data_IF_826686321003
#
_entry.id   IF_826686321003
#
_cell.length_a   1.000
_cell.length_b   1.000
_cell.length_c   1.000
_cell.angle_alpha   90.00
_cell.angle_beta   90.00
_cell.angle_gamma   90.00
#
_symmetry.space_group_name_H-M   'P 1'
#
loop_
_entity.id
_entity.type
_entity.pdbx_description
1 polymer ?
#
# COMPACT_ATOMS: atom_id res chain seq x y z
N UNK A 1 -54.03 9.84 -12.30
CA UNK A 1 -54.96 10.18 -13.73
C UNK A 1 -54.14 10.05 -14.73
N UNK A 2 -53.81 9.31 -15.47
CA UNK A 2 -52.64 9.62 -16.97
C UNK A 2 -53.69 10.55 -17.40
N UNK A 3 -52.94 11.66 -18.44
CA UNK A 3 -52.92 11.84 -19.85
C UNK A 3 -51.57 12.78 -19.95
N UNK A 4 -51.03 12.25 -21.56
CA UNK A 4 -50.01 13.01 -21.70
C UNK A 4 -50.81 12.93 -23.42
N UNK A 5 -49.99 14.47 -23.72
CA UNK A 5 -50.02 14.39 -25.65
C UNK A 5 -48.84 15.11 -25.76
N UNK A 6 -48.57 14.82 -26.87
CA UNK A 6 -46.89 15.41 -27.32
C UNK A 6 -47.27 16.43 -29.26
N UNK A 7 -46.92 17.45 -28.89
CA UNK A 7 -46.23 18.22 -30.05
C UNK A 7 -46.47 19.31 -30.39
N UNK A 8 -44.86 19.82 -30.61
CA UNK A 8 -43.93 21.05 -31.32
C UNK A 8 -44.32 22.03 -31.22
N UNK A 9 -43.46 23.24 -31.09
CA UNK A 9 -43.33 24.63 -32.04
C UNK A 9 -44.23 25.64 -32.30
N UNK A 10 -43.81 26.92 -31.65
CA UNK A 10 -43.30 27.94 -32.47
C UNK A 10 -42.94 28.81 -31.50
N UNK A 11 -41.56 29.66 -32.10
CA UNK A 11 -40.52 30.39 -31.50
C UNK A 11 -41.23 31.69 -31.54
N UNK A 12 -41.42 32.18 -30.39
CA UNK A 12 -41.63 33.68 -30.23
C UNK A 12 -40.88 34.38 -29.27
N UNK A 13 -39.42 35.08 -29.43
CA UNK A 13 -38.89 36.11 -28.47
C UNK A 13 -39.77 37.66 -28.09
N UNK A 14 -40.12 37.37 -26.79
CA UNK A 14 -40.22 38.48 -26.07
C UNK A 14 -39.29 39.09 -24.81
N UNK A 15 -38.75 39.92 -25.33
CA UNK A 15 -37.92 40.21 -23.94
C UNK A 15 -38.13 41.12 -23.12
N UNK A 16 -39.04 40.87 -21.73
CA UNK A 16 -39.04 41.89 -21.03
C UNK A 16 -38.21 41.26 -19.53
N UNK A 17 -37.74 42.71 -18.96
CA UNK A 17 -36.55 42.45 -17.86
C UNK A 17 -37.32 42.03 -16.71
N UNK A 18 -36.48 41.70 -15.50
CA UNK A 18 -36.02 41.34 -14.02
C UNK A 18 -37.35 40.48 -13.53
N UNK A 19 -36.73 39.42 -12.78
CA UNK A 19 -37.04 38.72 -11.67
C UNK A 19 -35.90 38.00 -11.29
N UNK A 20 -34.59 37.97 -11.17
CA UNK A 20 -33.98 37.08 -10.62
C UNK A 20 -34.14 36.63 -9.06
N UNK A 21 -35.54 36.13 -8.79
CA UNK A 21 -35.31 35.33 -7.75
C UNK A 21 -34.59 33.89 -7.71
N UNK A 22 -33.23 33.51 -7.66
CA UNK A 22 -32.25 32.96 -7.53
C UNK A 22 -33.07 31.96 -6.16
N UNK A 23 -33.64 31.25 -5.99
CA UNK A 23 -33.33 30.22 -4.46
C UNK A 23 -32.08 29.30 -4.28
N UNK A 24 -31.01 30.69 -4.34
CA UNK A 24 -30.14 30.70 -4.34
C UNK A 24 -29.04 30.92 -2.65
N UNK A 25 -29.80 29.25 -1.67
CA UNK A 25 -29.35 28.57 -0.63
C UNK A 25 -29.90 27.99 -0.64
N UNK A 26 -29.46 26.59 -1.51
CA UNK A 26 -29.41 25.22 -1.29
C UNK A 26 -29.03 24.27 -1.87
N UNK A 27 -27.76 24.34 -1.55
CA UNK A 27 -27.12 22.98 -2.12
C UNK A 27 -25.00 23.25 -1.51
N UNK A 28 -25.05 22.78 -0.16
CA UNK A 28 -23.73 22.06 -0.07
C UNK A 28 -24.11 21.27 1.61
N UNK A 29 -25.24 19.96 1.23
CA UNK A 29 -25.16 18.79 2.17
C UNK A 29 -23.91 18.07 1.27
N UNK A 30 -22.56 18.40 2.04
CA UNK A 30 -21.27 17.05 2.23
C UNK A 30 -22.38 16.49 3.34
N UNK A 31 -22.10 14.74 3.01
CA UNK A 31 -23.29 14.26 3.63
C UNK A 31 -21.81 14.05 4.91
N UNK A 32 -22.48 14.55 6.02
CA UNK A 32 -21.87 13.96 7.49
C UNK A 32 -22.91 13.42 8.49
N UNK A 33 -22.25 12.34 8.95
CA UNK A 33 -23.32 11.72 9.91
C UNK A 33 -23.03 12.33 10.86
N UNK A 34 -24.42 12.76 11.51
CA UNK A 34 -24.39 13.38 12.75
C UNK A 34 -24.59 13.02 13.57
N UNK A 35 -23.32 12.29 14.33
CA UNK A 35 -23.31 11.41 15.39
C UNK A 35 -22.57 12.12 16.51
N UNK A 36 -21.98 13.42 16.61
CA UNK A 36 -22.13 14.73 17.55
C UNK A 36 -22.14 16.19 17.28
N UNK A 37 -22.17 16.91 16.99
CA UNK A 37 -21.58 18.38 16.34
C UNK A 37 -21.11 18.75 18.23
N UNK A 38 -19.56 19.20 17.75
CA UNK A 38 -18.64 19.61 18.55
C UNK A 38 -18.78 21.12 18.90
N UNK A 39 -18.84 21.79 17.56
CA UNK A 39 -18.83 23.20 17.45
C UNK A 39 -19.71 23.97 16.32
N UNK A 40 -20.16 25.03 16.46
CA UNK A 40 -20.90 25.65 15.52
C UNK A 40 -19.66 27.30 15.26
N UNK A 41 -19.60 27.39 13.57
CA UNK A 41 -18.97 28.49 13.27
C UNK A 41 -19.86 29.17 11.59
N UNK A 42 -20.57 30.05 12.13
CA UNK A 42 -21.57 30.70 11.39
C UNK A 42 -22.51 29.83 10.43
N UNK A 43 -23.04 28.80 11.32
CA UNK A 43 -23.97 28.17 11.14
C UNK A 43 -23.48 26.59 10.39
N UNK A 44 -22.05 26.54 9.86
CA UNK A 44 -21.33 25.26 10.15
C UNK A 44 -21.12 24.28 11.20
N UNK A 45 -21.69 23.69 11.34
CA UNK A 45 -21.56 22.24 12.47
C UNK A 45 -20.31 21.89 12.54
N UNK A 46 -19.34 21.87 12.89
CA UNK A 46 -18.03 20.90 13.41
C UNK A 46 -18.66 19.93 13.65
N UNK A 47 -18.10 18.50 13.09
CA UNK A 47 -18.42 16.93 13.47
C UNK A 47 -17.33 16.26 14.46
N UNK A 48 -18.00 15.39 15.02
CA UNK A 48 -16.57 14.34 15.70
C UNK A 48 -16.16 13.65 14.66
N UNK A 49 -16.51 13.61 13.23
CA UNK A 49 -15.80 12.90 12.28
C UNK A 49 -14.26 13.62 11.83
N UNK A 50 -14.84 15.25 11.77
CA UNK A 50 -13.86 16.02 11.46
C UNK A 50 -12.52 16.24 12.29
N UNK A 51 -12.81 16.21 13.91
CA UNK A 51 -12.25 15.97 14.91
C UNK A 51 -11.05 14.54 14.85
N UNK A 52 -11.94 13.38 14.58
CA UNK A 52 -11.56 12.57 13.92
C UNK A 52 -10.21 12.09 13.10
N UNK A 53 -10.26 12.75 11.62
CA UNK A 53 -9.47 13.20 10.82
C UNK A 53 -8.96 14.04 11.02
N UNK A 54 -8.68 14.91 11.69
CA UNK A 54 -7.87 16.00 12.31
C UNK A 54 -6.70 15.27 13.20
N UNK A 55 -7.26 14.49 14.10
CA UNK A 55 -6.47 14.02 15.19
C UNK A 55 -5.51 12.49 14.30
N UNK A 56 -5.94 11.82 13.62
CA UNK A 56 -5.44 10.68 12.91
C UNK A 56 -4.28 11.88 12.19
N UNK A 57 -4.62 12.68 11.42
CA UNK A 57 -3.74 13.59 10.52
C UNK A 57 -2.35 13.85 11.38
N UNK A 58 -2.51 14.48 12.46
CA UNK A 58 -1.73 14.77 13.41
C UNK A 58 -1.15 13.85 14.23
N UNK A 59 -1.54 12.64 14.17
CA UNK A 59 -0.46 11.26 14.73
C UNK A 59 0.31 11.17 13.90
N UNK A 60 -0.19 10.71 12.26
CA UNK A 60 0.71 10.92 11.39
C UNK A 60 1.55 11.90 11.07
N UNK A 61 1.65 12.73 10.76
CA UNK A 61 2.46 13.99 10.53
C UNK A 61 3.43 14.28 11.64
N UNK A 62 2.90 14.14 13.01
CA UNK A 62 4.03 14.73 13.93
C UNK A 62 4.23 13.61 14.72
N UNK A 63 5.78 12.95 14.84
CA UNK A 63 6.58 12.32 16.09
C UNK A 63 6.07 13.22 17.09
N UNK A 64 4.73 12.41 17.98
CA UNK A 64 4.22 12.62 19.44
C UNK A 64 5.47 12.13 20.34
N UNK A 65 6.58 12.29 20.12
CA UNK A 65 7.50 11.60 21.25
C UNK A 65 7.97 12.69 22.01
N UNK A 66 7.82 12.98 23.42
CA UNK A 66 8.47 13.78 24.01
C UNK A 66 9.96 13.76 24.20
N UNK A 67 10.85 15.15 25.19
CA UNK A 67 11.94 14.50 25.12
C UNK A 67 12.67 13.76 26.02
N UNK A 68 11.41 12.82 26.33
CA UNK A 68 12.15 11.28 27.50
C UNK A 68 11.88 10.08 26.81
N UNK A 69 11.32 10.39 25.22
CA UNK A 69 10.89 9.46 24.36
C UNK A 69 9.35 8.71 24.71
N UNK A 70 8.11 9.37 25.65
CA UNK A 70 7.52 8.79 26.25
C UNK A 70 6.20 9.46 24.86
N UNK A 71 5.18 8.88 24.88
CA UNK A 71 3.89 9.27 23.94
C UNK A 71 3.82 10.63 24.23
N UNK A 72 3.71 11.87 23.29
CA UNK A 72 2.98 12.68 23.99
C UNK A 72 1.65 13.08 24.06
N UNK A 73 1.03 13.97 24.66
CA UNK A 73 -0.70 14.17 25.19
C UNK A 73 -0.69 15.08 23.97
N UNK A 74 -2.13 14.92 23.47
CA UNK A 74 -2.81 15.93 22.35
C UNK A 74 -3.63 16.70 23.46
N UNK A 75 -3.94 18.00 23.16
CA UNK A 75 -4.57 18.63 23.91
C UNK A 75 -5.81 18.87 22.94
N UNK A 76 -7.20 18.73 23.21
CA UNK A 76 -8.33 18.25 22.53
C UNK A 76 -9.33 19.81 22.30
N UNK A 77 -9.01 20.49 23.10
CA UNK A 77 -9.57 21.87 23.51
C UNK A 77 -8.73 23.27 22.12
N UNK A 78 -7.20 22.61 22.06
CA UNK A 78 -6.76 23.33 21.11
C UNK A 78 -6.81 22.84 19.87
N UNK A 79 -7.27 21.54 19.95
CA UNK A 79 -7.27 21.07 18.07
C UNK A 79 -8.54 21.90 17.62
N UNK A 80 -10.15 21.65 18.86
CA UNK A 80 -11.00 21.65 18.24
C UNK A 80 -10.91 23.73 18.06
N UNK A 81 -10.27 24.51 18.76
CA UNK A 81 -9.60 25.59 18.43
C UNK A 81 -9.27 25.94 17.07
N UNK A 82 -8.41 24.74 16.86
CA UNK A 82 -7.91 24.79 15.27
C UNK A 82 -8.86 24.69 14.32
N UNK A 83 -9.48 23.82 14.75
CA UNK A 83 -10.60 23.84 13.36
C UNK A 83 -11.75 24.78 13.54
N UNK A 84 -11.84 25.65 14.30
CA UNK A 84 -12.60 26.62 14.44
C UNK A 84 -12.05 27.46 13.42
N UNK A 85 -10.53 28.01 13.57
CA UNK A 85 -9.70 28.97 12.92
C UNK A 85 -10.07 28.53 11.49
N UNK A 86 -9.76 27.29 11.31
CA UNK A 86 -9.57 26.94 9.81
C UNK A 86 -10.98 27.60 8.97
N UNK A 87 -11.80 26.89 9.73
CA UNK A 87 -13.21 27.39 9.81
C UNK A 87 -13.71 28.63 9.25
N UNK A 88 -12.85 29.59 10.04
CA UNK A 88 -13.53 30.74 9.74
C UNK A 88 -12.56 31.23 8.69
N UNK A 89 -11.56 30.84 8.70
CA UNK A 89 -10.40 31.14 7.41
C UNK A 89 -10.65 30.47 5.80
N UNK A 90 -11.38 29.43 5.78
CA UNK A 90 -12.04 28.69 4.60
C UNK A 90 -13.40 29.61 4.32
N UNK A 91 -13.99 30.24 5.44
CA UNK A 91 -15.26 30.71 4.87
C UNK A 91 -14.71 32.38 4.11
N UNK A 92 -13.64 32.49 5.04
CA UNK A 92 -13.66 33.77 4.14
C UNK A 92 -12.58 33.67 2.94
N UNK A 93 -12.49 32.78 2.69
CA UNK A 93 -11.64 32.16 1.47
C UNK A 93 -12.46 32.28 -0.01
N UNK A 94 -13.60 31.68 0.25
CA UNK A 94 -15.16 31.58 -0.24
C UNK A 94 -15.42 32.91 -0.39
N UNK A 95 -15.90 34.10 0.89
CA UNK A 95 -16.30 35.33 0.66
C UNK A 95 -15.52 35.97 -0.43
N UNK A 96 -14.10 35.98 -0.42
CA UNK A 96 -13.39 36.72 -1.66
C UNK A 96 -13.16 36.06 -2.68
N UNK A 97 -14.20 34.81 -3.17
CA UNK A 97 -14.13 34.58 -4.38
C UNK A 97 -12.77 33.38 -4.63
N UNK A 98 -11.71 33.16 -3.66
CA UNK A 98 -10.79 32.24 -3.84
C UNK A 98 -10.73 31.25 -4.98
N UNK A 99 -12.02 30.58 -4.93
CA UNK A 99 -12.16 29.57 -5.14
C UNK A 99 -12.67 29.81 -6.83
N UNK A 100 -13.23 30.90 -7.58
CA UNK A 100 -13.60 31.42 -8.55
C UNK A 100 -12.11 31.64 -9.31
N UNK A 101 -10.97 31.74 -8.92
CA UNK A 101 -9.80 32.10 -9.64
C UNK A 101 -8.75 31.19 -10.52
N UNK A 102 -8.72 31.60 -11.56
CA UNK A 102 -8.72 29.99 -13.02
C UNK A 102 -7.35 29.39 -12.68
N UNK A 103 -6.39 30.22 -11.36
CA UNK A 103 -4.74 29.53 -11.47
C UNK A 103 -5.45 28.03 -10.31
N UNK A 104 -6.11 29.19 -9.54
CA UNK A 104 -6.83 27.83 -8.48
C UNK A 104 -7.40 26.66 -8.75
N UNK A 105 -8.31 26.86 -9.26
CA UNK A 105 -9.43 26.11 -10.27
C UNK A 105 -8.21 24.92 -11.43
N UNK A 106 -8.05 25.63 -11.87
CA UNK A 106 -6.31 24.47 -12.58
C UNK A 106 -5.81 23.81 -11.80
N UNK A 107 -5.08 24.06 -10.79
CA UNK A 107 -4.62 23.79 -10.21
C UNK A 107 -5.68 22.90 -8.81
N UNK A 108 -6.97 22.87 -8.58
CA UNK A 108 -7.91 22.11 -8.28
C UNK A 108 -7.52 20.78 -8.85
N UNK A 109 -8.33 20.91 -10.39
CA UNK A 109 -8.50 20.14 -11.22
C UNK A 109 -7.54 19.06 -11.24
N UNK A 110 -6.14 19.80 -11.86
CA UNK A 110 -4.83 18.88 -11.82
C UNK A 110 -5.11 17.64 -10.59
N UNK A 111 -5.28 18.03 -9.07
CA UNK A 111 -5.36 17.58 -7.95
C UNK A 111 -6.40 16.50 -7.90
N UNK A 112 -7.53 16.59 -8.28
CA UNK A 112 -8.68 15.95 -8.54
C UNK A 112 -8.36 14.43 -9.25
N UNK A 113 -7.78 15.17 -10.63
CA UNK A 113 -7.42 13.88 -11.81
C UNK A 113 -6.62 13.16 -11.00
N UNK A 114 -5.19 13.61 -10.53
CA UNK A 114 -4.39 12.88 -9.67
C UNK A 114 -4.64 11.68 -8.71
N UNK A 115 -5.60 12.63 -8.04
CA UNK A 115 -6.09 11.65 -6.66
C UNK A 115 -6.90 10.85 -7.28
N UNK A 116 -8.05 10.79 -8.07
CA UNK A 116 -9.07 9.85 -8.97
C UNK A 116 -7.98 9.08 -9.32
N UNK A 117 -6.61 8.69 -10.12
CA UNK A 117 -6.33 7.91 -10.83
C UNK A 117 -5.56 6.49 -9.65
N UNK A 118 -5.15 7.25 -8.28
CA UNK A 118 -4.52 6.76 -7.22
C UNK A 118 -6.08 6.01 -6.65
N UNK A 119 -6.96 6.69 -6.55
CA UNK A 119 -8.57 6.30 -6.13
C UNK A 119 -8.55 4.82 -6.67
N UNK A 120 -8.93 4.81 -8.35
CA UNK A 120 -9.39 3.90 -9.13
C UNK A 120 -8.26 2.61 -8.91
N UNK A 121 -6.78 2.63 -8.69
CA UNK A 121 -5.62 1.79 -8.77
C UNK A 121 -6.39 1.20 -7.41
N UNK A 122 -6.10 1.24 -6.51
CA UNK A 122 -6.72 1.49 -4.89
C UNK A 122 -8.13 -0.16 -4.90
N UNK A 123 -9.11 1.26 -5.53
CA UNK A 123 -10.41 -0.28 -5.44
C UNK A 123 -9.97 -0.97 -6.79
N UNK A 124 -10.20 -0.40 -8.04
CA UNK A 124 -9.83 -2.29 -9.30
C UNK A 124 -9.40 -2.80 -9.46
N UNK A 125 -7.97 -2.46 -8.49
CA UNK A 125 -6.74 -3.13 -8.86
C UNK A 125 -6.52 -3.73 -7.03
N UNK A 126 -5.83 -3.00 -6.34
CA UNK A 126 -5.29 -3.78 -4.97
C UNK A 126 -6.28 -4.25 -4.14
N UNK A 127 -7.22 -3.78 -3.79
CA UNK A 127 -8.28 -4.05 -2.90
C UNK A 127 -9.24 -5.33 -3.60
N UNK A 128 -8.94 -5.38 -4.35
CA UNK A 128 -9.29 -7.29 -5.22
C UNK A 128 -8.54 -8.07 -5.57
N UNK A 129 -7.31 -7.95 -5.00
CA UNK A 129 -5.84 -8.49 -4.89
C UNK A 129 -6.32 -9.35 -3.61
N UNK A 130 -6.21 -10.51 -3.99
CA UNK A 130 -6.25 -11.72 -2.48
C UNK A 130 -4.95 -12.29 -2.57
N UNK A 131 -4.29 -11.86 -1.40
CA UNK A 131 -2.95 -12.09 -1.34
C UNK A 131 -3.41 -13.85 -0.75
N UNK A 132 -2.68 -14.75 -0.92
CA UNK A 132 -2.79 -16.06 -0.01
C UNK A 132 -1.54 -16.63 0.32
N UNK A 133 -1.37 -17.77 1.65
CA UNK A 133 -0.65 -18.12 2.57
C UNK A 133 0.42 -18.63 0.88
N UNK A 134 -0.03 -19.65 0.35
CA UNK A 134 0.78 -19.98 -1.05
C UNK A 134 1.56 -18.69 -1.63
N UNK A 135 0.55 -17.68 -2.21
CA UNK A 135 1.25 -16.94 -2.53
C UNK A 135 2.60 -16.15 -1.88
N UNK A 136 2.31 -16.29 -0.71
CA UNK A 136 3.31 -15.48 0.42
C UNK A 136 4.70 -16.57 0.78
N UNK A 137 3.82 -17.97 0.74
CA UNK A 137 5.16 -18.80 0.63
C UNK A 137 6.10 -19.11 -0.50
N UNK A 138 5.32 -19.30 -1.47
CA UNK A 138 6.44 -19.25 -2.95
C UNK A 138 6.81 -18.15 -3.31
N UNK A 139 6.76 -16.64 -2.77
CA UNK A 139 7.17 -15.85 -2.59
C UNK A 139 8.70 -15.67 -1.84
N UNK A 140 8.49 -16.14 -0.42
CA UNK A 140 9.58 -16.59 0.19
C UNK A 140 10.59 -17.53 -0.19
N UNK A 141 9.88 -18.47 -0.14
CA UNK A 141 10.99 -19.74 -1.15
C UNK A 141 11.80 -18.89 -2.43
N UNK A 142 10.74 -18.53 -3.02
CA UNK A 142 11.68 -17.72 -4.48
C UNK A 142 12.97 -16.17 -3.69
N UNK A 143 12.95 -15.89 -2.86
CA UNK A 143 13.56 -14.62 -2.80
C UNK A 143 14.01 -14.83 -1.09
N UNK A 144 14.09 -15.87 -0.62
CA UNK A 144 14.51 -15.59 0.67
C UNK A 144 14.54 -16.72 1.53
N UNK A 145 13.98 -17.95 0.85
CA UNK A 145 14.82 -19.26 1.65
C UNK A 145 16.06 -19.13 1.10
N UNK A 146 17.06 -20.05 2.05
CA UNK A 146 18.52 -20.34 2.14
C UNK A 146 18.61 -21.36 2.66
N UNK A 147 19.38 -22.11 1.64
CA UNK A 147 19.31 -23.94 2.52
C UNK A 147 21.04 -24.10 2.90
N UNK A 148 21.76 -24.64 3.49
CA UNK A 148 22.84 -24.99 3.91
C UNK A 148 23.39 -26.72 3.46
N UNK A 149 24.46 -26.34 2.01
CA UNK A 149 24.79 -27.77 1.49
C UNK A 149 26.27 -27.88 1.23
N UNK A 150 26.38 -29.18 1.89
CA UNK A 150 27.85 -29.94 1.07
C UNK A 150 27.67 -30.00 -0.22
N UNK A 151 29.15 -30.16 -0.66
CA UNK A 151 29.11 -30.92 -2.41
C UNK A 151 30.40 -31.61 -2.45
N UNK A 152 30.44 -32.68 -3.08
CA UNK A 152 31.68 -33.55 -3.70
C UNK A 152 31.39 -33.29 -5.40
N UNK A 153 32.99 -32.96 -5.46
CA UNK A 153 32.81 -32.30 -6.93
C UNK A 153 33.56 -33.67 -7.60
N UNK A 154 32.96 -34.03 -8.98
CA UNK A 154 33.46 -35.09 -9.68
C UNK A 154 34.03 -34.85 -11.47
N UNK A 155 34.89 -35.59 -11.78
CA UNK A 155 34.63 -34.77 -13.57
C UNK A 155 33.95 -36.40 -14.31
N UNK A 156 33.94 -37.13 -13.73
CA UNK A 156 33.21 -38.48 -13.95
C UNK A 156 31.71 -38.95 -13.38
N UNK A 157 30.64 -39.24 -14.10
CA UNK A 157 29.68 -39.43 -13.31
C UNK A 157 29.37 -40.56 -12.32
N UNK A 158 30.55 -41.83 -13.47
CA UNK A 158 30.91 -42.85 -12.62
C UNK A 158 31.27 -43.02 -11.27
N UNK A 159 32.51 -41.95 -11.09
CA UNK A 159 32.75 -41.67 -9.69
C UNK A 159 32.14 -41.03 -8.71
N UNK A 160 30.68 -40.34 -8.86
CA UNK A 160 30.15 -39.64 -8.44
C UNK A 160 29.17 -40.82 -8.25
N UNK A 161 28.57 -41.64 -9.05
CA UNK A 161 27.86 -42.82 -8.31
C UNK A 161 28.17 -43.42 -7.48
N UNK A 162 29.72 -44.03 -7.59
CA UNK A 162 30.44 -44.66 -6.49
C UNK A 162 30.60 -44.34 -4.99
N UNK A 163 30.69 -42.81 -5.01
CA UNK A 163 30.77 -42.01 -3.82
C UNK A 163 29.24 -42.25 -3.16
N UNK A 164 28.22 -41.34 -4.16
CA UNK A 164 26.65 -41.24 -4.17
C UNK A 164 26.95 -42.61 -3.03
N UNK A 165 27.41 -44.41 -3.39
CA UNK A 165 26.98 -45.31 -3.06
C UNK A 165 27.49 -45.21 -1.58
N UNK A 166 28.81 -45.45 -1.29
CA UNK A 166 29.36 -45.45 -0.04
C UNK A 166 28.67 -44.20 0.79
N UNK A 167 28.34 -42.94 0.20
CA UNK A 167 27.62 -42.25 1.33
C UNK A 167 26.23 -43.17 2.08
N UNK A 168 25.67 -43.75 1.07
CA UNK A 168 24.38 -44.05 1.24
C UNK A 168 24.63 -45.39 2.01
N UNK A 169 26.32 -46.13 2.20
CA UNK A 169 26.41 -46.82 3.18
C UNK A 169 26.94 -46.58 4.53
N UNK A 170 26.88 -45.23 4.62
CA UNK A 170 27.45 -44.43 5.98
C UNK A 170 28.57 -43.75 6.34
N UNK A 171 29.17 -44.17 4.84
CA UNK A 171 30.57 -43.34 4.88
C UNK A 171 30.52 -41.73 5.22
N UNK A 172 31.98 -41.34 5.78
CA UNK A 172 31.70 -39.60 5.96
C UNK A 172 31.64 -38.87 4.94
N UNK A 173 31.00 -37.64 4.78
CA UNK A 173 31.38 -36.99 3.68
C UNK A 173 32.56 -36.25 3.67
N UNK A 174 32.91 -35.56 4.90
CA UNK A 174 34.01 -34.49 4.79
C UNK A 174 35.26 -35.39 3.87
N UNK A 175 35.43 -36.61 4.89
CA UNK A 175 36.18 -37.90 4.49
C UNK A 175 36.50 -38.14 3.18
N UNK A 176 35.40 -38.17 2.61
CA UNK A 176 35.02 -38.50 1.21
C UNK A 176 35.64 -37.14 0.30
N UNK A 177 34.97 -36.13 0.47
CA UNK A 177 35.31 -35.07 0.09
C UNK A 177 36.92 -34.53 0.00
N UNK A 178 37.16 -34.86 1.35
CA UNK A 178 38.91 -34.22 1.19
C UNK A 178 39.72 -35.50 0.26
N UNK A 179 39.21 -36.91 0.18
CA UNK A 179 40.11 -37.70 -0.38
C UNK A 179 39.78 -38.03 -1.77
N UNK A 180 38.71 -37.55 -2.13
CA UNK A 180 38.23 -37.76 -3.62
C UNK A 180 37.50 -36.56 -4.56
N UNK A 181 37.24 -35.48 -3.93
CA UNK A 181 36.41 -34.40 -4.58
C UNK A 181 37.67 -33.93 -5.63
N UNK A 182 37.15 -32.91 -6.08
CA UNK A 182 38.10 -32.22 -7.25
C UNK A 182 37.79 -30.80 -7.19
N UNK A 183 37.13 -30.58 -6.49
CA UNK A 183 36.76 -29.20 -5.76
C UNK A 183 37.04 -29.66 -4.31
N UNK A 184 38.25 -28.89 -3.46
CA UNK A 184 38.15 -28.98 -2.14
C UNK A 184 38.47 -27.59 -1.23
N UNK A 185 37.22 -27.79 -0.20
CA UNK A 185 37.78 -26.74 0.82
C UNK A 185 37.65 -27.24 2.14
N UNK A 186 38.05 -26.01 2.99
CA UNK A 186 38.41 -26.05 4.17
C UNK A 186 37.45 -26.82 5.29
N UNK A 187 36.15 -26.67 4.77
CA UNK A 187 34.89 -26.99 5.36
C UNK A 187 34.20 -29.04 5.00
N UNK A 188 34.99 -29.18 4.36
CA UNK A 188 34.86 -30.33 3.92
C UNK A 188 33.24 -30.51 3.08
N UNK A 189 33.46 -29.36 1.86
CA UNK A 189 32.43 -29.21 0.64
C UNK A 189 31.34 -28.23 1.44
N UNK A 190 31.37 -27.91 2.66
CA UNK A 190 30.44 -26.71 2.85
C UNK A 190 30.36 -25.76 2.39
N UNK A 191 29.43 -25.46 1.81
CA UNK A 191 29.28 -23.90 1.03
C UNK A 191 28.46 -22.74 1.50
N UNK A 192 28.43 -23.06 3.18
CA UNK A 192 27.07 -21.94 3.94
C UNK A 192 25.99 -22.52 3.03
N UNK A 193 25.29 -21.05 3.52
CA UNK A 193 23.92 -20.78 3.10
C UNK A 193 23.82 -20.34 1.84
N UNK A 194 23.16 -20.68 0.70
CA UNK A 194 22.87 -20.23 -0.36
C UNK A 194 21.95 -20.16 -0.40
N UNK A 195 21.24 -19.12 -1.86
CA UNK A 195 19.92 -19.09 -1.98
C UNK A 195 19.85 -18.67 -3.76
N UNK A 196 18.64 -19.15 -4.01
CA UNK A 196 18.69 -19.68 -5.52
C UNK A 196 19.24 -18.05 -6.35
N UNK A 197 19.68 -18.13 -7.52
CA UNK A 197 19.97 -17.32 -8.77
C UNK A 197 21.87 -17.02 -8.01
N UNK A 198 22.25 -17.81 -7.05
CA UNK A 198 23.79 -17.38 -7.08
C UNK A 198 24.09 -18.60 -7.62
N UNK A 199 24.34 -19.72 -8.15
CA UNK A 199 25.14 -20.69 -8.41
C UNK A 199 24.29 -21.61 -9.96
N UNK A 200 25.06 -22.51 -10.34
CA UNK A 200 24.39 -22.77 -11.41
C UNK A 200 23.05 -23.55 -11.29
N UNK A 201 22.04 -23.36 -12.29
CA UNK A 201 20.34 -23.58 -12.15
C UNK A 201 20.42 -25.27 -12.01
N UNK A 202 21.22 -26.21 -12.60
CA UNK A 202 20.87 -27.63 -12.65
C UNK A 202 21.27 -27.86 -10.59
N UNK A 203 22.97 -27.45 -10.24
CA UNK A 203 22.73 -27.62 -9.19
C UNK A 203 22.02 -27.14 -8.18
N UNK A 204 21.65 -25.52 -8.34
CA UNK A 204 20.22 -25.54 -7.18
C UNK A 204 19.22 -26.14 -7.43
N UNK A 205 18.64 -26.63 -8.76
CA UNK A 205 17.37 -27.46 -8.62
C UNK A 205 17.41 -28.53 -7.69
N UNK A 206 18.38 -29.12 -7.21
CA UNK A 206 19.01 -30.87 -6.98
C UNK A 206 18.91 -30.27 -5.67
N UNK A 207 19.77 -29.10 -5.10
CA UNK A 207 19.99 -28.56 -3.85
C UNK A 207 18.65 -28.13 -3.29
N UNK A 208 18.02 -27.66 -3.74
CA UNK A 208 16.62 -27.23 -3.02
C UNK A 208 15.50 -27.97 -3.15
N UNK A 209 16.02 -29.00 -3.79
CA UNK A 209 14.44 -30.62 -4.01
C UNK A 209 15.15 -31.42 -2.78
N UNK A 210 16.67 -31.33 -2.16
CA UNK A 210 16.63 -32.59 -1.19
C UNK A 210 15.37 -31.93 0.41
N UNK A 211 15.40 -33.08 1.10
CA UNK A 211 15.25 -32.84 2.45
C UNK A 211 16.15 -32.72 3.29
N UNK A 212 16.32 -32.18 4.63
CA UNK A 212 17.38 -32.01 5.39
C UNK A 212 17.96 -33.14 5.79
N UNK A 213 19.24 -33.60 5.49
CA UNK A 213 19.76 -34.89 5.72
C UNK A 213 19.84 -35.55 3.92
N UNK A 214 19.06 -35.52 3.54
CA UNK A 214 19.22 -36.26 2.09
C UNK A 214 20.57 -35.65 1.23
N UNK A 215 20.51 -36.87 0.10
CA UNK A 215 21.77 -36.80 -0.58
C UNK A 215 21.32 -36.83 -1.91
N UNK A 216 21.67 -36.39 -2.87
CA UNK A 216 21.67 -36.44 -3.97
C UNK A 216 22.50 -37.41 -5.33
#
# INVERSE_FOLDING_TARGET
>A
MIKYYFKKRISLIILVIAAFAVPGCFRYSVFHDSSSIIANVNGYNIGLGELEEKLVNIHRIKQMTNSEGKAGSIDIDKVIEELINERIIIQEAYSVELDEDPIFQAKTNNYIISRSVIKLRQEEVQDKIKVTEDDMYEYYKKYFEEIKVRQIVTKDRKKAEELLNLLRKGEDFVELEKSKSEWLNKEGGDLGFIKRGKMDQTFEDAAFALSEGEIS
#
